data_IF_794968253493
#
_entry.id   IF_794968253493
#
_cell.length_a   1.000
_cell.length_b   1.000
_cell.length_c   1.000
_cell.angle_alpha   90.00
_cell.angle_beta   90.00
_cell.angle_gamma   90.00
#
_symmetry.space_group_name_H-M   'P 1'
#
loop_
_entity.id
_entity.type
_entity.pdbx_description
1 polymer ?
#
# COMPACT_ATOMS: atom_id res chain seq x y z
N UNK A 1 -7.71 -6.91 -9.98
CA UNK A 1 -7.37 -8.39 -9.54
C UNK A 1 -6.40 -8.02 -8.84
N UNK A 2 -5.34 -7.66 -8.99
CA UNK A 2 -4.12 -7.86 -7.68
C UNK A 2 -4.31 -6.75 -6.87
N UNK A 3 -5.09 -5.48 -7.04
CA UNK A 3 -5.47 -4.63 -6.72
C UNK A 3 -6.34 -4.67 -5.44
N UNK A 4 -7.55 -5.60 -5.79
CA UNK A 4 -8.46 -6.26 -4.77
C UNK A 4 -7.56 -7.00 -3.50
N UNK A 5 -6.84 -7.75 -4.17
CA UNK A 5 -6.22 -8.56 -3.56
C UNK A 5 -5.43 -8.05 -2.12
N UNK A 6 -4.31 -6.98 -2.59
CA UNK A 6 -3.68 -6.10 -1.81
C UNK A 6 -4.97 -5.73 -0.46
N UNK A 7 -5.71 -5.14 -1.20
CA UNK A 7 -6.79 -4.16 -0.39
C UNK A 7 -7.32 -5.21 0.67
N UNK A 8 -7.80 -6.66 0.11
CA UNK A 8 -8.04 -7.64 1.09
C UNK A 8 -7.47 -8.07 2.19
N UNK A 9 -5.56 -7.90 1.89
CA UNK A 9 -4.89 -7.97 2.73
C UNK A 9 -4.47 -7.36 3.91
N UNK A 10 -4.45 -5.92 3.58
CA UNK A 10 -4.26 -4.99 4.17
C UNK A 10 -5.64 -4.84 5.49
N UNK A 11 -7.22 -5.43 4.65
CA UNK A 11 -7.95 -4.75 5.39
C UNK A 11 -8.25 -6.26 6.54
N UNK A 12 -7.93 -7.30 6.16
CA UNK A 12 -7.30 -8.42 7.22
C UNK A 12 -6.35 -8.38 8.18
N UNK A 13 -5.73 -7.30 8.18
CA UNK A 13 -4.34 -7.19 8.52
C UNK A 13 -3.80 -8.49 9.01
N UNK A 14 -3.33 -8.80 7.75
CA UNK A 14 -2.70 -10.06 7.47
C UNK A 14 -1.46 -10.10 7.72
N UNK A 15 -0.32 -8.73 7.14
CA UNK A 15 0.83 -8.53 7.75
C UNK A 15 1.02 -7.57 8.72
N UNK A 16 2.28 -7.34 9.22
CA UNK A 16 2.71 -5.90 9.94
C UNK A 16 2.99 -5.04 8.60
N UNK A 17 2.58 -3.76 9.26
CA UNK A 17 2.73 -2.85 8.24
C UNK A 17 4.13 -2.59 7.49
N UNK A 18 4.73 -2.86 7.74
CA UNK A 18 6.35 -2.71 6.95
C UNK A 18 6.50 -4.02 6.01
N UNK A 19 6.17 -4.81 6.74
CA UNK A 19 5.74 -6.20 5.61
C UNK A 19 4.99 -5.63 4.45
N UNK A 20 3.86 -5.34 4.45
CA UNK A 20 2.80 -4.78 4.07
C UNK A 20 3.41 -3.66 2.83
N UNK A 21 3.83 -2.19 3.28
CA UNK A 21 4.71 -1.61 2.78
C UNK A 21 5.97 -2.40 1.67
N UNK A 22 6.44 -2.80 2.00
CA UNK A 22 7.50 -3.38 1.20
C UNK A 22 6.78 -4.62 0.28
N UNK A 23 5.71 -4.86 0.64
CA UNK A 23 4.97 -5.57 -0.64
C UNK A 23 4.19 -4.84 -1.30
N UNK A 24 3.87 -3.80 -0.85
CA UNK A 24 3.26 -2.91 -2.57
C UNK A 24 4.84 -2.06 -2.99
N UNK A 25 5.69 -1.45 -2.56
CA UNK A 25 6.53 -1.14 -3.04
C UNK A 25 7.12 -2.06 -3.98
N UNK A 26 7.43 -3.23 -4.01
CA UNK A 26 7.80 -4.19 -4.80
C UNK A 26 6.69 -4.31 -5.76
N UNK A 27 5.38 -4.28 -5.71
CA UNK A 27 4.36 -4.29 -6.64
C UNK A 27 4.63 -3.41 -8.03
N UNK A 28 4.54 -2.06 -7.05
CA UNK A 28 4.86 -0.54 -7.60
C UNK A 28 6.54 -0.34 -8.62
N UNK A 29 6.88 -0.98 -8.18
CA UNK A 29 8.65 -1.30 -8.77
C UNK A 29 8.37 -2.27 -9.99
N UNK A 30 7.86 -3.49 -10.25
CA UNK A 30 7.49 -4.09 -11.03
C UNK A 30 6.19 -3.59 -11.77
N UNK A 31 5.72 -2.59 -12.10
CA UNK A 31 4.69 -1.97 -12.45
C UNK A 31 3.36 -2.78 -12.50
N UNK A 32 2.78 -3.63 -11.65
CA UNK A 32 2.48 -4.60 -11.18
C UNK A 32 1.28 -3.59 -10.55
N UNK A 33 1.27 -2.19 -9.99
CA UNK A 33 0.24 -1.41 -9.60
C UNK A 33 0.49 -0.21 -10.32
N UNK A 34 -0.56 0.76 -10.06
CA UNK A 34 -0.30 2.31 -10.82
C UNK A 34 0.07 2.83 -9.42
N UNK A 35 0.64 3.66 -9.54
CA UNK A 35 0.99 4.91 -8.91
C UNK A 35 -0.75 5.35 -8.28
N UNK A 36 -1.57 5.35 -8.69
CA UNK A 36 -2.91 5.52 -7.83
C UNK A 36 -3.01 4.72 -6.73
N UNK A 37 -2.99 3.36 -7.42
CA UNK A 37 -3.64 2.58 -6.99
C UNK A 37 -2.62 1.97 -5.44
N UNK A 38 -0.82 2.53 -5.82
CA UNK A 38 0.06 2.29 -5.04
C UNK A 38 -0.04 3.89 -3.16
N UNK A 39 -0.56 4.86 -4.04
CA UNK A 39 -0.75 5.67 -2.80
C UNK A 39 -1.97 5.59 -2.30
N UNK A 40 -3.14 4.84 -2.72
CA UNK A 40 -4.66 4.64 -2.00
C UNK A 40 -4.13 3.25 -0.86
N UNK A 41 -3.49 2.26 -1.51
CA UNK A 41 -3.36 1.02 -0.37
C UNK A 41 -1.87 1.41 0.39
N UNK A 42 -0.98 1.78 -0.15
CA UNK A 42 0.04 2.62 1.10
C UNK A 42 -0.58 4.11 2.54
N UNK A 43 -1.86 4.49 2.10
CA UNK A 43 -2.33 5.52 2.53
C UNK A 43 -3.11 4.40 3.64
N UNK A 44 -3.46 3.22 2.88
CA UNK A 44 -4.48 2.55 4.53
C UNK A 44 -4.04 1.72 5.20
N UNK A 45 -2.57 1.47 4.89
CA UNK A 45 -1.85 0.62 5.69
C UNK A 45 -0.82 1.73 6.64
N UNK A 46 -0.81 3.00 6.18
CA UNK A 46 -0.06 3.89 6.78
C UNK A 46 -0.58 4.97 7.00
N UNK A 47 -1.55 5.61 7.54
CA UNK A 47 -2.54 6.16 7.88
C UNK A 47 -1.72 7.41 8.37
N UNK A 48 -0.74 7.59 9.01
CA UNK A 48 0.57 8.66 9.06
C UNK A 48 1.02 9.47 7.68
N UNK A 49 1.51 8.58 6.89
CA UNK A 49 2.22 8.69 5.95
C UNK A 49 1.11 10.60 4.79
N UNK A 50 0.16 10.25 5.27
CA UNK A 50 -0.66 11.86 4.74
C UNK A 50 -0.30 12.75 5.66
N UNK A 51 -0.20 12.86 6.52
CA UNK A 51 0.74 14.19 7.06
C UNK A 51 1.95 14.64 6.78
N UNK A 52 2.75 14.12 6.50
CA UNK A 52 3.86 14.41 5.92
C UNK A 52 4.07 14.86 5.02
N UNK A 53 2.93 15.62 3.98
CA UNK A 53 3.54 15.81 2.49
C UNK A 53 2.91 17.23 2.64
N UNK A 54 2.78 17.82 4.21
CA UNK A 54 2.43 19.30 4.37
C UNK A 54 3.38 19.43 5.34
N UNK A 55 4.65 19.91 4.94
CA UNK A 55 5.44 20.54 5.79
C UNK A 55 6.97 21.01 4.58
#
# INVERSE_FOLDING_TARGET
>A
MLYEILKSLIEKNAFEKEDMTNKLNVFYTFSQISVEQYTELIGEVNPSMKEDVTQ
#
